data_IF_808863719305
#
_entry.id   IF_808863719305
#
_cell.length_a   1.000
_cell.length_b   1.000
_cell.length_c   1.000
_cell.angle_alpha   90.00
_cell.angle_beta   90.00
_cell.angle_gamma   90.00
#
_symmetry.space_group_name_H-M   'P 1'
#
loop_
_entity.id
_entity.type
_entity.pdbx_description
1 polymer ?
#
# COMPACT_ATOMS: atom_id res chain seq x y z
N UNK A 1 -10.54 -16.50 -33.29
CA UNK A 1 -11.77 -18.11 -31.92
C UNK A 1 -11.22 -17.42 -30.82
N UNK A 2 -12.57 -17.62 -29.81
CA UNK A 2 -12.47 -16.65 -28.39
C UNK A 2 -11.76 -17.68 -27.45
N UNK A 3 -10.82 -18.03 -26.54
CA UNK A 3 -10.54 -18.80 -25.95
C UNK A 3 -11.88 -19.23 -24.56
N UNK A 4 -12.09 -20.54 -24.79
CA UNK A 4 -12.85 -21.18 -23.15
C UNK A 4 -12.66 -20.73 -22.15
N UNK A 5 -13.43 -20.07 -21.47
CA UNK A 5 -13.27 -19.83 -20.38
C UNK A 5 -13.71 -21.14 -18.95
N UNK A 6 -12.72 -21.42 -18.87
CA UNK A 6 -13.05 -22.82 -18.05
C UNK A 6 -13.63 -22.80 -16.79
N UNK A 7 -15.07 -24.12 -16.73
CA UNK A 7 -15.96 -23.69 -15.90
C UNK A 7 -16.68 -22.93 -15.45
N UNK A 8 -17.37 -21.81 -16.39
CA UNK A 8 -18.12 -20.91 -16.98
C UNK A 8 -19.45 -21.59 -17.29
N UNK A 9 -20.65 -21.01 -17.16
CA UNK A 9 -21.92 -21.59 -17.26
C UNK A 9 -22.20 -20.37 -18.61
N UNK A 10 -21.74 -21.18 -20.16
CA UNK A 10 -22.25 -20.64 -20.93
C UNK A 10 -23.55 -19.67 -21.26
N UNK A 11 -24.84 -20.16 -20.93
CA UNK A 11 -26.05 -19.82 -20.60
C UNK A 11 -26.48 -18.70 -20.12
N UNK A 12 -25.36 -18.22 -18.94
CA UNK A 12 -25.51 -17.06 -17.81
C UNK A 12 -24.17 -16.29 -18.42
N UNK A 13 -23.19 -16.35 -18.77
CA UNK A 13 -22.47 -15.98 -18.71
C UNK A 13 -22.20 -14.50 -19.81
N UNK A 14 -21.71 -13.44 -19.37
CA UNK A 14 -21.50 -12.19 -19.73
C UNK A 14 -20.33 -11.56 -19.23
N UNK A 15 -19.92 -10.35 -20.30
CA UNK A 15 -18.94 -9.58 -19.91
C UNK A 15 -19.11 -8.18 -19.19
N UNK A 16 -18.67 -7.46 -17.99
CA UNK A 16 -19.01 -7.20 -16.69
C UNK A 16 -18.34 -6.02 -16.93
N UNK A 17 -16.72 -6.35 -17.29
CA UNK A 17 -15.95 -5.00 -17.47
C UNK A 17 -14.58 -5.69 -18.29
N UNK A 18 -13.10 -4.81 -18.47
CA UNK A 18 -13.03 -5.07 -19.27
C UNK A 18 -11.81 -6.18 -18.74
N UNK A 19 -11.67 -7.16 -19.50
CA UNK A 19 -11.25 -8.58 -19.32
C UNK A 19 -11.85 -9.65 -17.78
N UNK A 20 -12.90 -8.56 -17.51
CA UNK A 20 -13.87 -9.31 -16.45
C UNK A 20 -14.99 -9.99 -16.77
N UNK A 21 -15.42 -11.34 -16.91
CA UNK A 21 -16.48 -12.06 -17.05
C UNK A 21 -16.98 -12.36 -16.38
N UNK A 22 -18.92 -13.13 -15.81
CA UNK A 22 -19.22 -13.07 -14.64
C UNK A 22 -20.50 -14.48 -15.75
N UNK A 23 -20.82 -14.88 -14.48
CA UNK A 23 -21.97 -16.00 -14.70
C UNK A 23 -22.60 -15.95 -13.75
N UNK A 24 -24.17 -16.74 -13.43
CA UNK A 24 -24.71 -17.00 -12.36
C UNK A 24 -23.64 -17.44 -11.12
N UNK A 25 -22.67 -17.85 -10.68
CA UNK A 25 -21.73 -18.49 -9.89
C UNK A 25 -20.69 -17.53 -9.46
N UNK A 26 -19.73 -16.88 -10.78
CA UNK A 26 -18.67 -16.32 -10.04
C UNK A 26 -18.70 -14.91 -10.99
N UNK A 27 -17.53 -14.24 -11.19
CA UNK A 27 -16.84 -13.47 -11.79
C UNK A 27 -15.47 -14.27 -12.32
N UNK A 28 -14.53 -14.03 -13.53
CA UNK A 28 -13.95 -14.65 -14.10
C UNK A 28 -12.86 -13.41 -14.90
N UNK A 29 -11.56 -13.07 -14.39
CA UNK A 29 -11.03 -12.36 -14.91
C UNK A 29 -9.55 -13.06 -15.57
N UNK A 30 -9.77 -12.36 -16.56
CA UNK A 30 -8.73 -12.84 -18.08
C UNK A 30 -8.97 -14.32 -18.76
N UNK A 31 -10.51 -14.85 -18.16
CA UNK A 31 -10.64 -16.22 -18.45
C UNK A 31 -10.52 -17.17 -16.95
N UNK A 32 -9.75 -16.53 -15.78
CA UNK A 32 -9.42 -17.35 -15.09
C UNK A 32 -10.77 -16.69 -14.08
N UNK A 33 -11.06 -18.25 -12.87
CA UNK A 33 -11.74 -17.93 -12.14
C UNK A 33 -12.02 -17.52 -10.90
N UNK A 34 -12.39 -16.05 -10.05
CA UNK A 34 -11.80 -15.81 -9.39
C UNK A 34 -12.81 -16.12 -8.15
N UNK A 35 -12.38 -15.59 -6.40
CA UNK A 35 -13.68 -15.78 -5.69
C UNK A 35 -14.95 -15.38 -5.27
N UNK A 36 -14.81 -14.26 -6.07
CA UNK A 36 -15.81 -12.79 -6.27
C UNK A 36 -17.33 -14.08 -6.93
N UNK A 37 -18.10 -13.47 -6.35
CA UNK A 37 -19.68 -13.98 -6.98
C UNK A 37 -20.17 -13.26 -7.36
N UNK A 38 -19.90 -12.12 -7.12
CA UNK A 38 -20.82 -10.72 -7.69
C UNK A 38 -20.10 -9.60 -8.18
N UNK A 39 -19.18 -9.26 -9.53
CA UNK A 39 -18.52 -8.41 -9.78
C UNK A 39 -19.18 -7.22 -9.76
N UNK A 40 -20.66 -7.06 -9.58
CA UNK A 40 -21.54 -5.52 -9.73
C UNK A 40 -21.33 -5.38 -8.09
N UNK A 41 -21.31 -6.15 -7.29
CA UNK A 41 -21.20 -5.52 -6.06
C UNK A 41 -19.76 -5.03 -5.46
N UNK A 42 -19.10 -4.79 -6.08
CA UNK A 42 -17.70 -4.82 -5.47
C UNK A 42 -17.62 -3.25 -5.42
N UNK A 43 -16.70 -2.79 -4.66
CA UNK A 43 -16.21 -1.35 -4.54
C UNK A 43 -15.00 -1.00 -4.27
N UNK A 44 -14.56 -0.49 -4.73
CA UNK A 44 -13.09 -0.53 -4.67
C UNK A 44 -12.42 0.45 -3.46
N UNK A 45 -11.83 0.46 -2.97
CA UNK A 45 -11.23 0.93 -1.85
C UNK A 45 -9.47 1.22 -1.72
N UNK A 46 -9.22 2.41 -2.52
CA UNK A 46 -8.49 3.51 -2.65
C UNK A 46 -7.34 2.53 -4.43
N UNK A 47 -6.46 2.17 -4.13
CA UNK A 47 -5.84 1.59 -5.52
C UNK A 47 -5.54 0.26 -6.26
N UNK A 48 -5.70 -0.53 -4.74
CA UNK A 48 -5.62 -2.07 -5.19
C UNK A 48 -6.45 -3.06 -4.52
N UNK A 49 -7.29 -2.53 -3.36
CA UNK A 49 -8.34 -3.34 -3.11
C UNK A 49 -9.90 -2.87 -3.32
N UNK A 50 -10.07 -4.06 -2.99
CA UNK A 50 -11.95 -3.62 -3.27
C UNK A 50 -12.57 -4.65 -1.89
N UNK A 51 -13.98 -4.65 -1.72
CA UNK A 51 -14.94 -5.18 -0.94
C UNK A 51 -16.04 -5.46 -1.80
N UNK A 52 -16.42 -6.55 -1.46
CA UNK A 52 -17.98 -6.78 -1.47
C UNK A 52 -18.80 -6.68 -0.20
N UNK A 53 -18.86 -5.98 1.19
CA UNK A 53 -18.83 -5.60 2.04
C UNK A 53 -18.95 -7.11 3.09
N UNK A 54 -18.55 -8.59 2.65
CA UNK A 54 -18.19 -9.14 3.21
C UNK A 54 -16.69 -9.78 3.41
N UNK A 55 -15.87 -9.22 2.31
CA UNK A 55 -14.73 -10.21 2.43
C UNK A 55 -13.69 -8.39 1.63
N UNK A 56 -12.85 -8.33 1.60
CA UNK A 56 -11.56 -7.11 1.37
C UNK A 56 -10.72 -8.77 -0.02
N UNK A 57 -10.74 -8.15 -1.01
CA UNK A 57 -9.93 -8.84 -2.18
C UNK A 57 -8.89 -7.76 -2.60
N UNK A 58 -7.47 -8.18 -3.82
CA UNK A 58 -6.00 -8.11 -3.81
C UNK A 58 -6.84 -7.62 -5.44
N UNK A 59 -5.71 -7.11 -5.81
CA UNK A 59 -6.05 -6.69 -7.45
C UNK A 59 -6.49 -7.40 -8.39
N UNK A 60 -5.96 -8.94 -7.60
CA UNK A 60 -6.15 -10.27 -8.42
C UNK A 60 -7.13 -11.06 -7.93
N UNK A 61 -8.22 -10.27 -6.94
CA UNK A 61 -9.25 -10.82 -6.76
C UNK A 61 -9.07 -11.96 -5.29
N UNK A 62 -8.27 -12.04 -4.56
CA UNK A 62 -7.94 -13.26 -3.60
C UNK A 62 -8.43 -12.36 -2.52
N UNK A 63 -8.80 -13.33 -1.90
CA UNK A 63 -9.23 -12.72 -0.41
C UNK A 63 -8.14 -12.28 0.25
N UNK A 64 -8.15 -11.23 1.28
CA UNK A 64 -7.28 -11.16 2.77
C UNK A 64 -7.51 -11.63 3.45
N UNK A 65 -7.47 -12.79 4.28
CA UNK A 65 -8.18 -13.64 5.09
C UNK A 65 -8.13 -12.92 6.68
N UNK A 66 -7.34 -12.05 6.54
CA UNK A 66 -7.35 -11.63 7.84
C UNK A 66 -7.76 -10.17 8.07
N UNK A 67 -8.59 -9.49 6.92
CA UNK A 67 -8.92 -8.15 6.98
C UNK A 67 -10.10 -7.87 7.50
N UNK A 68 -10.36 -7.15 8.74
CA UNK A 68 -11.51 -6.89 9.02
C UNK A 68 -12.24 -6.01 8.23
N UNK A 69 -13.80 -6.15 7.32
CA UNK A 69 -14.02 -5.66 6.51
C UNK A 69 -14.77 -4.23 7.25
N UNK A 70 -15.48 -4.27 8.55
CA UNK A 70 -15.64 -3.43 9.01
C UNK A 70 -14.78 -1.88 9.27
N UNK A 71 -13.78 -2.24 9.95
CA UNK A 71 -12.21 -1.11 10.10
C UNK A 71 -11.63 -1.23 9.16
N UNK A 72 -11.61 -1.65 7.49
CA UNK A 72 -10.82 -1.37 6.60
C UNK A 72 -10.30 -0.12 5.91
N UNK A 73 -9.80 0.48 6.12
CA UNK A 73 -9.73 1.51 5.38
C UNK A 73 -8.25 1.73 4.89
N UNK A 74 -8.39 2.38 3.35
CA UNK A 74 -7.07 3.07 2.79
C UNK A 74 -6.75 4.12 3.51
N UNK A 75 -5.29 3.91 3.51
CA UNK A 75 -4.73 5.29 4.43
C UNK A 75 -4.23 6.53 3.16
N UNK A 76 -3.19 5.64 2.58
CA UNK A 76 -2.85 6.28 1.27
C UNK A 76 -1.69 5.72 0.15
N UNK A 77 -1.68 5.82 -1.42
CA UNK A 77 -1.09 5.00 -2.04
C UNK A 77 -1.17 3.23 -1.95
N UNK A 78 0.31 2.48 -1.63
CA UNK A 78 -0.40 1.41 -1.44
C UNK A 78 -0.65 0.58 0.54
N UNK A 79 -0.71 2.25 1.16
CA UNK A 79 -1.24 1.53 2.45
C UNK A 79 -2.86 1.63 2.89
N UNK A 80 -2.98 0.69 3.59
CA UNK A 80 -4.43 0.20 4.33
C UNK A 80 -3.96 -0.42 5.36
N UNK A 81 -5.51 0.25 6.05
CA UNK A 81 -4.97 -0.77 7.78
C UNK A 81 -6.64 -0.75 7.85
N UNK A 82 -7.15 -1.77 9.32
CA UNK A 82 -7.70 -2.36 9.93
C UNK A 82 -7.60 -1.53 11.79
N UNK A 83 -8.40 -2.07 12.61
CA UNK A 83 -8.49 -1.79 13.92
C UNK A 83 -7.02 -2.55 14.43
N UNK A 84 -6.79 -3.82 14.00
CA UNK A 84 -5.80 -4.62 14.34
C UNK A 84 -4.71 -4.77 13.37
N UNK A 85 -4.30 -4.25 11.75
CA UNK A 85 -3.07 -4.74 11.26
C UNK A 85 -3.29 -3.54 10.25
N UNK A 86 -1.99 -3.45 9.46
CA UNK A 86 -1.33 -2.69 8.67
C UNK A 86 -1.50 -3.28 7.44
N UNK A 87 -1.72 -3.06 6.24
CA UNK A 87 -1.31 -3.66 5.07
C UNK A 87 -0.45 -2.66 4.04
N UNK A 88 0.77 -3.22 3.06
CA UNK A 88 1.02 -2.35 1.92
C UNK A 88 0.65 -3.58 1.15
N UNK A 89 -0.40 -2.71 -0.20
CA UNK A 89 -0.71 -3.78 -1.12
C UNK A 89 -1.75 -5.04 -0.01
N UNK A 90 -1.10 -5.69 -0.77
CA UNK A 90 -1.69 -7.54 -0.33
C UNK A 90 -0.96 -8.02 0.78
N UNK A 91 0.27 -7.20 1.10
CA UNK A 91 0.98 -7.72 2.32
C UNK A 91 0.93 -7.63 3.19
N UNK A 92 0.69 -8.38 4.55
CA UNK A 92 0.51 -7.40 6.02
C UNK A 92 1.74 -7.52 6.13
N UNK A 93 1.84 -6.04 7.12
CA UNK A 93 2.93 -5.46 7.76
C UNK A 93 2.95 -6.10 9.12
N UNK A 94 4.17 -7.03 8.85
CA UNK A 94 4.20 -7.68 10.55
C UNK A 94 4.90 -7.08 11.68
N UNK A 95 4.50 -6.95 12.57
CA UNK A 95 4.61 -6.00 13.98
C UNK A 95 4.14 -4.31 13.60
N UNK A 96 3.99 -3.72 12.42
CA UNK A 96 3.30 -2.85 13.09
C UNK A 96 1.68 -2.45 13.67
N UNK A 97 2.23 -1.42 14.37
CA UNK A 97 1.12 -0.99 15.55
C UNK A 97 -0.19 -0.06 14.57
N UNK A 98 -1.33 -0.41 14.18
CA UNK A 98 -2.16 0.16 13.44
C UNK A 98 -2.85 1.53 14.19
N UNK A 99 -2.89 1.58 15.18
CA UNK A 99 -3.37 2.86 16.31
C UNK A 99 -2.13 4.17 16.29
N UNK A 100 -0.98 3.80 15.55
CA UNK A 100 0.34 4.46 16.03
C UNK A 100 0.79 4.58 14.18
N UNK A 101 0.35 3.84 13.37
CA UNK A 101 0.53 3.68 12.20
C UNK A 101 0.66 4.45 11.28
N UNK A 102 1.87 5.36 10.35
CA UNK A 102 1.39 6.20 9.40
C UNK A 102 1.79 5.90 8.22
N UNK A 103 1.74 6.50 7.02
CA UNK A 103 2.80 6.33 6.23
C UNK A 103 4.09 7.61 6.12
N UNK A 104 5.17 7.85 5.34
CA UNK A 104 6.04 8.97 6.07
C UNK A 104 5.69 9.74 5.21
N UNK A 105 6.06 11.07 5.48
CA UNK A 105 5.70 12.36 4.78
C UNK A 105 6.85 12.57 4.00
N UNK A 106 6.56 12.93 2.77
CA UNK A 106 7.55 13.51 1.94
C UNK A 106 7.72 14.41 1.70
N UNK A 107 8.55 15.17 1.74
CA UNK A 107 9.23 16.99 1.86
C UNK A 107 9.75 17.06 0.21
N UNK A 108 9.03 17.42 -0.74
CA UNK A 108 10.07 17.88 -1.88
C UNK A 108 10.45 19.54 -2.01
N UNK A 109 11.71 19.25 -2.64
CA UNK A 109 12.09 20.61 -2.97
C UNK A 109 11.04 21.90 -3.00
N UNK A 110 10.22 21.27 -4.13
CA UNK A 110 8.87 22.06 -4.98
C UNK A 110 7.64 21.12 -4.27
N UNK A 111 6.90 21.99 -4.37
CA UNK A 111 5.24 21.66 -4.15
C UNK A 111 5.17 21.45 -2.64
N UNK A 112 3.69 20.57 -3.04
CA UNK A 112 3.45 19.86 -1.66
C UNK A 112 4.00 18.91 -1.01
N UNK A 113 3.59 18.35 0.63
CA UNK A 113 4.04 17.36 1.13
C UNK A 113 2.74 16.11 0.90
N UNK A 114 3.71 15.46 0.52
CA UNK A 114 2.39 14.10 0.05
C UNK A 114 3.16 12.48 1.55
N UNK A 115 1.82 11.83 1.32
CA UNK A 115 2.25 10.80 1.77
C UNK A 115 3.41 9.19 1.17
N UNK A 116 4.29 8.89 1.73
CA UNK A 116 5.21 7.86 0.64
C UNK A 116 4.34 6.65 0.35
N UNK A 117 4.44 5.98 -0.83
CA UNK A 117 4.06 4.91 -1.21
C UNK A 117 4.78 3.50 -0.36
N UNK A 118 5.79 3.57 -0.27
CA UNK A 118 7.05 2.35 0.01
C UNK A 118 7.14 2.70 1.55
N UNK A 119 7.49 3.84 2.27
CA UNK A 119 7.77 4.11 3.48
C UNK A 119 6.29 4.34 4.40
N UNK A 120 6.43 4.04 5.40
CA UNK A 120 5.47 3.97 6.75
C UNK A 120 6.50 3.82 8.03
N UNK A 121 5.84 4.22 9.39
CA UNK A 121 6.04 4.29 10.23
C UNK A 121 4.99 4.16 11.51
N UNK A 122 5.46 3.25 12.56
CA UNK A 122 4.91 3.41 13.41
C UNK A 122 5.48 4.12 15.01
N UNK A 123 4.90 4.12 16.41
CA UNK A 123 5.94 4.45 17.58
C UNK A 123 7.19 3.97 17.65
N UNK A 124 6.86 2.91 17.21
CA UNK A 124 8.71 1.88 17.32
C UNK A 124 9.26 1.68 15.75
N UNK A 125 8.68 1.41 14.59
CA UNK A 125 9.37 0.67 13.62
C UNK A 125 9.26 1.64 12.21
N UNK A 126 10.13 1.56 11.33
CA UNK A 126 9.79 2.30 10.19
C UNK A 126 10.29 1.24 9.20
N UNK A 127 8.86 0.81 8.60
CA UNK A 127 8.77 0.06 7.39
C UNK A 127 9.07 0.46 5.77
N UNK A 128 9.98 -0.34 5.25
CA UNK A 128 9.91 -0.35 3.86
C UNK A 128 8.82 -1.57 3.21
N UNK A 129 7.69 -0.93 2.58
CA UNK A 129 7.17 -2.12 2.40
C UNK A 129 6.33 -2.71 3.47
N UNK A 130 6.00 -4.40 3.36
CA UNK A 130 6.01 -5.35 4.40
C UNK A 130 6.78 -5.06 5.41
N UNK A 131 7.93 -5.08 4.92
CA UNK A 131 9.22 -5.07 6.29
C UNK A 131 9.90 -4.07 7.10
N UNK A 132 10.32 -4.62 7.96
CA UNK A 132 10.65 -3.25 9.69
C UNK A 132 12.04 -3.05 8.68
N UNK A 133 12.35 -2.19 9.01
CA UNK A 133 14.00 -1.58 8.62
C UNK A 133 14.70 -1.90 9.76
N UNK A 134 16.04 -2.74 10.15
CA UNK A 134 16.73 -2.44 11.48
C UNK A 134 16.94 -1.60 12.19
N UNK A 135 16.95 -1.05 13.11
CA UNK A 135 17.67 -0.23 13.59
C UNK A 135 17.31 1.12 13.46
N UNK A 136 16.47 1.58 12.28
CA UNK A 136 15.98 2.58 11.89
C UNK A 136 14.80 3.52 13.04
N UNK A 137 15.31 5.00 13.48
CA UNK A 137 14.70 5.51 14.48
C UNK A 137 13.43 6.21 13.93
N UNK A 138 12.38 5.48 14.22
CA UNK A 138 10.86 6.10 13.73
C UNK A 138 10.48 7.31 14.11
N UNK A 139 11.00 7.82 14.96
CA UNK A 139 11.23 9.39 15.69
C UNK A 139 11.52 10.66 14.61
N UNK A 140 12.72 10.28 14.09
CA UNK A 140 13.30 11.28 13.60
C UNK A 140 13.40 10.56 12.26
N UNK A 141 12.94 9.43 11.50
CA UNK A 141 12.76 9.19 10.07
C UNK A 141 12.44 9.73 9.13
N UNK A 142 13.09 10.17 8.03
CA UNK A 142 12.08 10.99 7.15
C UNK A 142 12.58 11.05 5.66
N UNK A 143 11.56 11.24 4.34
CA UNK A 143 12.03 11.69 3.14
C UNK A 143 12.19 12.81 2.43
N UNK A 144 12.82 13.50 2.20
CA UNK A 144 13.63 14.78 1.92
C UNK A 144 13.79 15.06 0.26
N UNK A 145 13.48 15.97 -0.75
CA UNK A 145 14.13 16.02 -1.39
C UNK A 145 15.19 17.25 -1.49
N UNK A 146 16.30 16.86 -1.68
CA UNK A 146 17.19 18.29 -1.49
C UNK A 146 17.77 18.90 -2.61
N UNK A 147 17.52 20.15 -2.47
CA UNK A 147 17.86 20.68 -3.96
C UNK A 147 18.84 20.44 -4.80
N UNK A 148 19.74 20.21 -4.19
CA UNK A 148 21.53 19.55 -4.52
C UNK A 148 21.48 18.15 -4.62
N UNK A 149 20.48 17.01 -4.24
CA UNK A 149 20.64 15.45 -4.44
C UNK A 149 20.27 15.85 -5.78
N UNK A 150 20.79 14.06 -6.32
CA UNK A 150 20.21 13.53 -7.25
C UNK A 150 18.80 12.59 -7.02
N UNK A 151 18.12 12.71 -6.05
CA UNK A 151 16.77 12.49 -5.80
C UNK A 151 16.69 12.69 -4.24
N UNK A 152 15.63 11.52 -3.86
CA UNK A 152 15.05 12.04 -2.42
C UNK A 152 16.24 10.91 -1.66
N UNK A 153 16.57 11.78 -0.62
CA UNK A 153 17.04 11.41 0.62
C UNK A 153 16.51 10.82 1.64
N UNK A 154 16.27 9.57 1.85
CA UNK A 154 15.70 8.60 3.14
C UNK A 154 16.66 8.69 3.94
N UNK A 155 16.40 9.12 5.51
CA UNK A 155 17.17 9.54 6.57
C UNK A 155 16.29 9.39 7.91
N UNK A 156 17.44 8.97 9.23
CA UNK A 156 16.77 9.29 10.14
C UNK A 156 18.25 10.31 11.11
N UNK A 157 17.61 10.33 12.44
CA UNK A 157 19.27 11.46 12.77
C UNK A 157 20.53 10.45 12.76
N UNK A 158 20.28 9.39 13.09
CA UNK A 158 21.77 8.42 12.76
C UNK A 158 22.60 7.88 11.71
N UNK A 159 21.56 7.72 10.60
CA UNK A 159 22.24 7.64 9.16
C UNK A 159 21.63 7.97 8.01
N UNK A 160 21.91 7.55 6.44
CA UNK A 160 21.21 7.43 5.66
C UNK A 160 20.89 6.45 5.44
N UNK A 161 19.50 5.79 5.09
CA UNK A 161 19.07 4.79 3.78
C UNK A 161 19.33 4.56 2.53
N UNK A 162 18.57 5.34 1.61
CA UNK A 162 18.84 6.10 1.06
C UNK A 162 19.26 7.64 0.00
N UNK A 163 20.10 7.85 -1.04
CA UNK A 163 20.37 9.05 -1.12
C UNK A 163 21.48 9.45 -0.59
N UNK A 164 22.61 10.50 -1.18
CA UNK A 164 23.77 11.25 -0.60
C UNK A 164 23.37 11.34 0.37
N UNK A 165 24.94 11.45 1.51
CA UNK A 165 25.07 12.48 2.58
C UNK A 165 25.89 13.82 2.10
N UNK A 166 24.87 14.72 1.45
CA UNK A 166 24.83 15.68 1.23
C UNK A 166 25.55 17.05 1.89
N UNK A 167 26.05 18.35 1.95
CA UNK A 167 26.34 18.93 2.64
C UNK A 167 24.91 19.94 3.34
N UNK A 168 23.80 19.87 2.28
CA UNK A 168 22.61 20.31 3.03
C UNK A 168 22.20 19.24 4.12
N UNK A 169 22.18 18.07 3.56
CA UNK A 169 21.59 17.19 4.60
C UNK A 169 22.57 16.88 6.40
N UNK A 170 23.81 17.55 5.91
CA UNK A 170 24.25 17.68 6.78
C UNK A 170 24.37 19.36 7.47
N UNK A 171 23.90 20.46 7.12
CA UNK A 171 23.35 21.46 7.74
C UNK A 171 21.90 21.09 8.73
N UNK A 172 21.33 20.41 7.31
CA UNK A 172 19.76 20.28 7.83
C UNK A 172 20.14 19.80 9.51
N UNK A 173 20.50 18.36 9.44
CA UNK A 173 20.63 17.24 10.40
C UNK A 173 21.17 18.55 11.71
N UNK A 174 22.47 19.03 11.62
CA UNK A 174 22.76 19.90 12.73
C UNK A 174 21.70 21.01 12.92
N UNK A 175 21.17 21.75 12.13
CA UNK A 175 20.10 22.71 12.58
C UNK A 175 19.12 21.79 13.53
N UNK A 176 18.95 20.73 13.17
CA UNK A 176 17.23 20.29 13.53
C UNK A 176 17.44 19.43 15.34
N UNK A 177 18.83 18.59 14.95
CA UNK A 177 19.62 18.08 15.91
C UNK A 177 20.79 18.18 17.25
N UNK A 178 21.44 19.12 16.45
CA UNK A 178 22.22 20.06 17.12
C UNK A 178 23.59 18.66 16.80
N UNK A 179 23.73 17.90 15.78
CA UNK A 179 24.75 17.20 15.77
C UNK A 179 25.86 17.78 14.35
#
# INVERSE_FOLDING_TARGET
MGKEVPGADPATFREVDFYIGQDKNRAYQKGEPTQIKDYTKLTQLGRVMYSDGTHIYDLHFNILPEADVATFVHISGNWYKDASHVWWSNKLVNGANPKTFSPVTVTPSVGETSADFNYGKDDKHVFYQDSIIPGADAASFEKIDFPDGDSWTVFDRNRVYQGKDSPKLREYLKKKYGK
#
